data_IF_350557704435
#
_entry.id   IF_350557704435
#
_cell.length_a   1.000
_cell.length_b   1.000
_cell.length_c   1.000
_cell.angle_alpha   90.00
_cell.angle_beta   90.00
_cell.angle_gamma   90.00
#
_symmetry.space_group_name_H-M   'P 1'
#
loop_
_entity.id
_entity.type
_entity.pdbx_description
1 polymer ?
#
# COMPACT_ATOMS: atom_id res chain seq x y z
N UNK A 1 5.14 -1.90 13.80
CA UNK A 1 5.59 -2.21 12.65
C UNK A 1 5.12 -0.63 11.77
N UNK A 2 5.69 0.28 11.19
CA UNK A 2 5.43 1.50 9.88
C UNK A 2 5.56 0.75 8.80
N UNK A 3 4.44 1.11 7.64
CA UNK A 3 4.38 0.65 6.37
C UNK A 3 4.66 2.84 5.65
N UNK A 4 4.79 2.96 4.96
CA UNK A 4 5.26 3.67 3.90
C UNK A 4 4.75 3.39 2.00
N UNK A 5 3.46 3.96 2.13
CA UNK A 5 3.10 3.98 0.38
C UNK A 5 3.79 5.09 -0.01
N UNK A 6 4.33 5.02 -1.02
CA UNK A 6 4.51 5.73 -2.46
C UNK A 6 3.80 5.89 -3.28
N UNK A 7 2.76 6.49 -3.99
CA UNK A 7 2.27 7.09 -4.95
C UNK A 7 3.47 7.86 -6.18
N UNK A 8 3.19 7.49 -7.31
CA UNK A 8 3.77 7.63 -7.94
C UNK A 8 2.98 9.36 -8.92
N UNK A 9 3.65 10.17 -9.52
CA UNK A 9 2.90 10.72 -10.46
C UNK A 9 2.47 10.45 -11.91
N UNK A 10 1.49 11.14 -12.73
CA UNK A 10 1.18 10.90 -13.88
C UNK A 10 1.81 10.31 -14.37
N UNK A 11 2.12 9.12 -15.53
CA UNK A 11 3.11 8.73 -16.57
C UNK A 11 4.49 8.24 -15.99
N UNK A 12 4.60 8.57 -14.60
CA UNK A 12 5.65 7.82 -13.95
C UNK A 12 5.54 6.25 -13.39
N UNK A 13 6.34 5.94 -12.57
CA UNK A 13 6.68 4.39 -12.33
C UNK A 13 7.70 3.95 -11.01
N UNK A 14 7.26 3.30 -10.91
CA UNK A 14 8.06 2.81 -9.15
C UNK A 14 9.99 2.89 -9.29
N UNK A 15 10.18 3.07 -11.09
CA UNK A 15 11.19 3.01 -11.24
C UNK A 15 11.50 4.60 -12.28
N UNK A 16 11.04 5.47 -11.05
CA UNK A 16 11.25 6.87 -10.92
C UNK A 16 12.30 6.84 -10.31
N UNK A 17 13.26 7.75 -10.52
CA UNK A 17 14.72 8.76 -9.64
C UNK A 17 13.96 9.02 -8.08
N UNK A 18 12.84 9.57 -7.94
CA UNK A 18 12.65 9.63 -6.38
C UNK A 18 12.18 8.81 -5.97
N UNK A 19 11.20 7.47 -6.49
CA UNK A 19 11.05 6.30 -6.15
C UNK A 19 12.29 5.48 -5.51
N UNK A 20 13.36 5.27 -5.93
CA UNK A 20 14.84 4.39 -6.02
C UNK A 20 15.23 5.11 -4.84
N UNK A 21 15.45 6.66 -4.96
CA UNK A 21 16.34 7.00 -4.26
C UNK A 21 15.93 6.65 -2.64
N UNK A 22 14.56 7.12 -2.71
CA UNK A 22 13.66 6.74 -1.17
C UNK A 22 13.85 5.65 -1.08
N UNK A 23 13.88 4.57 -1.50
CA UNK A 23 13.58 3.19 -1.11
C UNK A 23 15.54 2.49 -1.18
N UNK A 24 16.26 3.05 -1.60
CA UNK A 24 17.71 2.72 -1.11
C UNK A 24 17.95 3.59 0.15
N UNK A 25 17.27 4.91 0.62
CA UNK A 25 17.86 5.40 1.82
C UNK A 25 17.06 4.76 2.63
N UNK A 26 15.39 4.18 2.47
CA UNK A 26 14.70 3.35 3.78
C UNK A 26 15.63 1.96 4.12
N UNK A 27 16.07 1.27 3.26
CA UNK A 27 16.93 0.25 2.88
C UNK A 27 18.15 0.56 4.43
N UNK A 28 18.52 1.73 3.74
CA UNK A 28 20.38 1.98 4.54
C UNK A 28 19.84 2.19 5.72
N UNK A 29 18.88 3.80 6.03
CA UNK A 29 18.87 3.68 7.32
C UNK A 29 17.33 3.71 8.45
N UNK A 30 16.67 2.52 7.88
CA UNK A 30 15.20 2.17 8.10
C UNK A 30 14.91 1.46 7.75
N UNK A 31 15.27 0.16 8.02
CA UNK A 31 14.70 -1.12 7.81
C UNK A 31 13.81 -1.07 8.50
N UNK A 32 12.98 -1.14 9.12
CA UNK A 32 12.30 -1.71 9.81
C UNK A 32 10.84 -0.87 9.32
N UNK A 33 11.05 0.03 8.20
CA UNK A 33 10.24 0.19 7.39
C UNK A 33 9.83 -0.07 6.15
N UNK A 34 8.48 -0.80 6.36
CA UNK A 34 7.84 -1.53 5.00
C UNK A 34 7.61 -0.59 3.77
N UNK A 35 8.44 -0.79 2.77
CA UNK A 35 8.16 0.29 1.90
C UNK A 35 7.29 -0.52 1.03
N UNK A 36 5.94 0.15 0.41
CA UNK A 36 4.81 -0.31 -0.78
C UNK A 36 5.30 0.73 -1.84
N UNK A 37 5.40 1.02 -3.42
CA UNK A 37 5.21 1.37 -4.30
C UNK A 37 5.00 0.29 -5.43
N UNK A 38 3.66 0.55 -5.37
CA UNK A 38 3.00 -0.36 -6.49
C UNK A 38 2.85 0.73 -7.85
N UNK A 39 3.09 -0.01 -9.15
CA UNK A 39 2.50 0.79 -10.62
C UNK A 39 1.24 1.10 -10.21
N UNK A 40 0.86 1.84 -10.60
CA UNK A 40 -0.55 2.67 -10.73
C UNK A 40 -0.92 2.63 -12.07
N UNK A 41 -2.23 2.28 -12.25
CA UNK A 41 -3.19 2.06 -13.26
C UNK A 41 -3.24 3.81 -14.13
N UNK A 42 -3.58 3.68 -15.58
CA UNK A 42 -3.90 5.38 -15.79
C UNK A 42 -5.01 5.33 -15.14
N UNK A 43 -6.31 4.79 -14.77
CA UNK A 43 -7.37 4.96 -14.63
C UNK A 43 -7.15 5.48 -13.10
N UNK A 44 -7.80 6.56 -12.53
CA UNK A 44 -7.99 7.27 -11.32
C UNK A 44 -8.89 6.46 -10.68
N UNK A 45 -9.56 5.91 -11.09
CA UNK A 45 -10.41 4.95 -10.37
C UNK A 45 -9.92 3.67 -9.83
N UNK A 46 -9.31 2.81 -10.56
CA UNK A 46 -8.62 1.62 -10.47
C UNK A 46 -7.50 1.62 -9.36
N UNK A 47 -6.63 2.75 -9.99
CA UNK A 47 -5.14 3.21 -9.07
C UNK A 47 -5.85 3.33 -7.36
N UNK A 48 -6.85 4.20 -6.95
CA UNK A 48 -7.60 4.46 -5.68
C UNK A 48 -8.30 2.84 -5.47
N UNK A 49 -8.85 1.65 -6.49
CA UNK A 49 -9.18 0.35 -5.82
C UNK A 49 -8.00 -0.10 -5.50
N UNK A 50 -6.50 -0.02 -6.02
CA UNK A 50 -5.70 -0.74 -5.77
C UNK A 50 -4.86 -0.11 -4.43
N UNK A 51 -5.10 1.00 -4.02
CA UNK A 51 -4.60 1.92 -3.23
C UNK A 51 -5.13 1.12 -1.80
N UNK A 52 -6.32 0.93 -2.14
CA UNK A 52 -7.58 0.43 -0.55
C UNK A 52 -7.11 -0.65 -0.76
N UNK A 53 -7.08 -1.35 -1.53
CA UNK A 53 -7.10 -2.80 -1.42
C UNK A 53 -5.15 -3.37 -0.38
N UNK A 54 -4.81 -2.30 -1.19
CA UNK A 54 -3.34 -2.89 0.06
C UNK A 54 -3.14 -1.84 1.33
N UNK A 55 -3.82 -1.13 1.47
CA UNK A 55 -3.80 -0.41 2.61
C UNK A 55 -5.00 -0.76 3.71
N UNK A 56 -5.96 -1.86 2.95
CA UNK A 56 -6.78 -2.62 4.33
C UNK A 56 -5.74 -3.09 5.43
N UNK A 57 -6.12 -3.02 6.38
CA UNK A 57 -5.99 -4.36 7.82
C UNK A 57 -6.26 -5.25 6.89
N UNK A 58 -5.73 -6.81 7.65
CA UNK A 58 -6.53 -8.09 7.10
C UNK A 58 -7.79 -7.89 7.79
N UNK A 59 -8.68 -8.26 7.45
CA UNK A 59 -10.13 -8.63 7.86
C UNK A 59 -9.69 -9.63 9.13
N UNK A 60 -9.88 -8.93 10.36
CA UNK A 60 -9.46 -9.94 11.35
C UNK A 60 -11.01 -10.96 11.35
N UNK A 61 -11.45 -12.05 10.73
CA UNK A 61 -12.41 -12.39 10.77
C UNK A 61 -13.02 -12.72 12.67
N UNK A 62 -13.72 -11.35 13.08
CA UNK A 62 -14.22 -11.81 13.98
C UNK A 62 -15.52 -12.60 13.63
N UNK A 63 -15.90 -13.81 14.53
CA UNK A 63 -17.01 -14.87 14.05
C UNK A 63 -18.50 -13.82 14.54
N UNK A 64 -19.23 -13.47 13.19
CA UNK A 64 -20.43 -13.32 13.11
C UNK A 64 -21.13 -13.95 14.62
N UNK A 65 -21.35 -13.42 15.65
CA UNK A 65 -22.09 -14.20 16.79
C UNK A 65 -23.07 -14.08 16.01
N UNK A 66 -23.61 -15.41 16.35
CA UNK A 66 -24.73 -16.35 15.41
C UNK A 66 -26.05 -15.75 16.49
N UNK A 67 -26.84 -14.96 15.64
CA UNK A 67 -28.13 -14.46 16.07
C UNK A 67 -28.72 -15.61 16.32
N UNK A 68 -29.08 -15.98 17.78
CA UNK A 68 -30.37 -16.87 18.24
C UNK A 68 -30.97 -16.15 18.17
N UNK A 69 -32.15 -16.36 16.83
CA UNK A 69 -32.99 -16.11 16.94
C UNK A 69 -33.61 -17.13 17.75
N UNK A 70 -34.37 -16.50 19.30
CA UNK A 70 -35.37 -17.42 19.89
C UNK A 70 -36.53 -17.76 19.17
#
# INVERSE_FOLDING_TARGET
MTHLLYLHGFRSSPSSFKAQRLQDWLAAHRPEVRWWCPQLPPSPREAMALVRQGIEPPVSQRPRAGRRCC
#
